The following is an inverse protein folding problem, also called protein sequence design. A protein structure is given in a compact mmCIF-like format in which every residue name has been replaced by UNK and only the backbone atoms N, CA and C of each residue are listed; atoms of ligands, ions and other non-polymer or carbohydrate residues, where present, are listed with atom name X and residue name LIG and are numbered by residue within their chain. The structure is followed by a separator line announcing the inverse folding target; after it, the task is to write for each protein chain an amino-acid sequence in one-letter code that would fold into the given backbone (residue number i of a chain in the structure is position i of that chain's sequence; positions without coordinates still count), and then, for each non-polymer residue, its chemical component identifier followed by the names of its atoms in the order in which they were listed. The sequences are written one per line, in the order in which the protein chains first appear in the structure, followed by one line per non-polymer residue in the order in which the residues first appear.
data_IF_727289761168
#
_entry.id   IF_727289761168
#
_cell.length_a   1.000
_cell.length_b   1.000
_cell.length_c   1.000
_cell.angle_alpha   90.00
_cell.angle_beta   90.00
_cell.angle_gamma   90.00
#
_symmetry.space_group_name_H-M   'P 1'
#
loop_
_entity.id
_entity.type
_entity.pdbx_description
1 polymer ?
#
# COMPACT_ATOMS: atom_id res chain seq x y z
N UNK A 1 -0.10 10.13 -13.33
CA UNK A 1 0.11 9.44 -11.69
C UNK A 1 0.91 8.29 -11.62
N UNK A 2 2.21 7.87 -11.37
CA UNK A 2 2.90 6.45 -11.28
C UNK A 2 1.73 5.59 -10.82
N UNK A 3 0.69 5.65 -10.93
CA UNK A 3 -0.38 4.37 -10.82
C UNK A 3 -0.93 4.17 -12.03
N UNK A 4 -1.05 4.98 -12.70
CA UNK A 4 -1.81 5.00 -14.28
C UNK A 4 -0.90 4.90 -15.00
N UNK A 5 0.67 5.27 -14.88
CA UNK A 5 1.57 5.39 -16.05
C UNK A 5 1.91 3.52 -15.83
N UNK A 6 1.65 3.37 -14.80
CA UNK A 6 2.38 1.76 -15.31
C UNK A 6 1.50 0.38 -16.37
N UNK A 7 0.10 1.27 -16.41
CA UNK A 7 -0.42 0.28 -17.15
C UNK A 7 -0.22 0.88 -18.72
N UNK A 8 0.68 2.13 -18.97
CA UNK A 8 0.37 2.83 -20.33
C UNK A 8 1.96 2.65 -20.56
N UNK A 9 2.75 2.76 -19.81
CA UNK A 9 4.23 2.61 -19.91
C UNK A 9 4.91 1.11 -19.39
N UNK A 10 4.92 0.13 -19.95
CA UNK A 10 5.68 -1.13 -19.89
C UNK A 10 7.24 -0.89 -19.38
N UNK A 11 7.93 -0.89 -18.56
CA UNK A 11 9.13 -0.76 -18.39
C UNK A 11 9.97 -1.80 -18.97
N UNK A 12 11.66 -1.49 -19.04
CA UNK A 12 12.02 -2.30 -20.19
C UNK A 12 12.09 -3.60 -19.97
N UNK A 13 11.97 -4.10 -18.35
CA UNK A 13 12.11 -6.12 -17.69
C UNK A 13 11.07 -6.74 -18.42
N UNK A 14 9.96 -5.76 -18.06
CA UNK A 14 8.71 -6.59 -18.10
C UNK A 14 8.47 -7.39 -16.64
N UNK A 15 8.91 -7.06 -15.79
CA UNK A 15 8.58 -7.69 -14.20
C UNK A 15 9.03 -6.36 -13.36
N UNK A 16 8.16 -5.33 -13.59
CA UNK A 16 7.71 -4.93 -12.63
C UNK A 16 6.73 -4.52 -11.24
N UNK A 17 6.95 -4.10 -10.08
CA UNK A 17 6.02 -4.32 -9.46
C UNK A 17 5.96 -2.84 -8.46
N UNK A 18 4.87 -2.40 -8.46
CA UNK A 18 4.33 -0.80 -8.12
C UNK A 18 3.51 -0.60 -6.55
N UNK A 19 3.55 -0.37 -5.84
CA UNK A 19 2.71 0.15 -4.82
C UNK A 19 2.41 1.45 -4.28
N UNK A 20 1.11 1.67 -4.27
CA UNK A 20 0.49 3.18 -3.92
C UNK A 20 -0.69 2.97 -3.02
N UNK A 21 -0.57 4.10 -2.12
CA UNK A 21 -1.07 4.43 -0.92
C UNK A 21 -2.29 5.00 -1.64
N UNK A 22 -3.99 4.89 -1.01
CA UNK A 22 -4.68 5.35 -1.51
C UNK A 22 -5.95 5.88 -0.01
N UNK A 23 -6.38 6.93 -0.19
CA UNK A 23 -6.94 7.23 0.64
C UNK A 23 -6.22 6.60 2.46
N UNK A 24 -4.95 7.84 2.97
CA UNK A 24 -4.34 7.60 3.44
C UNK A 24 -5.21 8.27 5.16
N UNK A 25 -5.50 7.76 6.46
CA UNK A 25 -6.25 8.16 7.26
C UNK A 25 -5.53 8.13 8.47
N UNK A 26 -5.09 8.60 9.30
CA UNK A 26 -3.94 8.49 10.57
C UNK A 26 -4.49 9.79 11.91
N UNK A 27 -3.80 9.08 12.86
CA UNK A 27 -4.46 9.80 14.45
C UNK A 27 -3.65 10.07 15.04
N UNK A 28 -2.66 10.64 15.67
CA UNK A 28 -2.14 10.85 16.91
C UNK A 28 -2.30 11.36 18.24
N UNK A 29 -2.09 9.93 19.06
CA UNK A 29 -2.27 9.99 20.58
C UNK A 29 -1.08 10.17 21.17
N UNK A 30 -0.61 11.00 21.74
CA UNK A 30 0.58 10.99 22.49
C UNK A 30 1.91 10.81 21.91
N UNK A 31 2.38 9.47 22.20
CA UNK A 31 3.28 8.58 22.00
C UNK A 31 2.99 7.91 20.60
N UNK A 32 1.74 7.39 20.56
CA UNK A 32 1.13 6.86 19.61
C UNK A 32 0.42 7.45 18.03
N UNK A 33 0.97 6.73 16.99
CA UNK A 33 0.52 7.02 16.11
C UNK A 33 -0.11 5.55 15.15
N UNK A 34 -1.05 5.95 15.00
CA UNK A 34 -2.36 5.23 14.21
C UNK A 34 -2.29 5.34 12.72
N UNK A 35 -2.04 4.84 11.53
CA UNK A 35 -2.15 5.22 10.12
C UNK A 35 -2.79 4.16 9.41
N UNK A 36 -3.51 3.83 8.54
CA UNK A 36 -4.45 3.06 7.87
C UNK A 36 -4.36 3.74 6.78
N UNK A 37 -4.72 2.65 6.01
CA UNK A 37 -4.71 3.20 3.86
C UNK A 37 -5.25 2.05 3.40
N UNK A 38 -5.60 2.37 2.16
CA UNK A 38 -5.62 1.07 0.62
C UNK A 38 -4.46 1.11 0.40
N UNK A 39 -3.81 -0.25 0.10
CA UNK A 39 -2.91 -0.14 -0.43
C UNK A 39 -3.11 -0.66 -1.82
N UNK A 40 -2.67 -0.33 -2.84
CA UNK A 40 -2.77 -0.62 -4.45
C UNK A 40 -1.62 -1.28 -4.63
N UNK A 41 -1.40 -2.64 -4.85
CA UNK A 41 -0.23 -3.17 -5.69
C UNK A 41 -0.26 -3.91 -7.35
N UNK A 42 0.14 -3.17 -7.97
CA UNK A 42 -0.05 -3.45 -9.63
C UNK A 42 2.16 -4.40 -9.76
N UNK A 43 1.38 -5.25 -10.40
CA UNK A 43 2.45 -6.07 -10.78
C UNK A 43 2.12 -6.86 -11.82
N UNK A 44 3.46 -7.02 -13.00
CA UNK A 44 3.52 -7.99 -14.31
C UNK A 44 4.30 -9.73 -13.69
N UNK A 45 3.35 -9.76 -14.45
CA UNK A 45 3.87 -12.09 -14.00
C UNK A 45 4.56 -12.04 -15.36
N UNK A 46 5.12 -13.24 -15.42
CA UNK A 46 6.47 -13.75 -16.56
C UNK A 46 5.64 -13.73 -17.92
N UNK A 47 4.16 -13.78 -17.68
CA UNK A 47 3.44 -14.00 -19.06
C UNK A 47 3.23 -12.79 -19.48
N UNK A 48 3.16 -11.42 -18.79
CA UNK A 48 3.20 -10.15 -19.56
C UNK A 48 1.62 -9.60 -19.16
N UNK A 49 1.42 -10.41 -18.25
CA UNK A 49 -0.05 -10.05 -17.20
C UNK A 49 0.22 -9.33 -16.52
N UNK A 50 -0.43 -7.65 -16.26
CA UNK A 50 -0.76 -7.18 -15.73
C UNK A 50 -1.75 -6.96 -14.75
N UNK A 51 -2.04 -7.05 -13.05
CA UNK A 51 -2.63 -7.15 -12.23
C UNK A 51 -2.56 -6.05 -11.03
N UNK A 52 -3.78 -5.57 -10.35
CA UNK A 52 -3.71 -4.85 -9.89
C UNK A 52 -4.58 -5.63 -8.28
N UNK A 53 -3.93 -5.53 -6.94
CA UNK A 53 -4.67 -5.85 -6.16
C UNK A 53 -4.87 -5.08 -4.98
N UNK A 54 -5.89 -5.06 -4.21
CA UNK A 54 -5.69 -4.17 -2.83
C UNK A 54 -5.98 -4.95 -1.89
N UNK A 55 -5.44 -4.23 -0.80
CA UNK A 55 -4.98 -4.71 0.57
C UNK A 55 -5.49 -3.26 1.66
N UNK A 56 -6.19 -3.69 2.71
CA UNK A 56 -6.36 -2.50 3.82
C UNK A 56 -5.33 -3.08 5.03
N UNK A 57 -4.57 -1.76 5.03
CA UNK A 57 -3.59 -1.80 5.94
C UNK A 57 -3.62 -1.12 7.07
N UNK A 58 -3.68 -1.38 8.26
CA UNK A 58 -3.26 -0.51 9.20
C UNK A 58 -1.70 -0.75 9.95
N UNK A 59 -1.08 0.47 10.40
CA UNK A 59 0.19 0.64 11.03
C UNK A 59 0.00 1.18 12.56
N UNK A 60 0.73 0.71 13.34
CA UNK A 60 0.67 1.31 14.74
C UNK A 60 1.91 1.98 14.58
N UNK A 61 2.46 2.86 15.26
CA UNK A 61 4.12 3.60 15.40
C UNK A 61 3.75 3.75 17.06
N UNK A 62 5.34 3.80 17.81
CA UNK A 62 5.29 4.89 18.48
C UNK A 62 6.26 5.13 18.58
N UNK A 63 6.33 6.64 19.41
CA UNK A 63 7.70 7.88 19.55
C UNK A 63 8.90 7.09 20.76
N UNK A 64 9.84 6.76 20.70
CA UNK A 64 10.50 5.93 21.73
C UNK A 64 11.92 6.94 21.35
N UNK A 65 12.73 7.61 22.50
CA UNK A 65 13.70 8.22 22.21
C UNK A 65 13.61 9.06 20.95
N UNK A 66 12.42 9.89 20.98
CA UNK A 66 12.64 10.80 19.58
C UNK A 66 11.98 9.93 18.60
N UNK A 67 11.90 9.14 18.51
CA UNK A 67 12.47 8.02 17.15
C UNK A 67 11.08 7.68 16.84
N UNK A 68 10.16 7.92 15.76
CA UNK A 68 8.88 6.86 15.60
C UNK A 68 9.31 5.17 14.80
N UNK A 69 8.89 4.49 15.51
CA UNK A 69 9.00 2.99 15.65
C UNK A 69 7.93 2.08 15.48
N UNK A 70 7.95 1.72 14.35
CA UNK A 70 6.83 0.80 13.68
C UNK A 70 6.38 -0.69 14.50
N UNK A 71 5.49 -0.70 15.60
CA UNK A 71 5.48 -1.54 16.47
C UNK A 71 4.48 -2.64 16.45
N UNK A 72 3.10 -2.33 15.07
CA UNK A 72 2.09 -3.28 15.23
C UNK A 72 1.80 -3.10 13.56
N UNK A 73 1.63 -3.78 13.05
CA UNK A 73 1.15 -4.11 11.59
C UNK A 73 -0.66 -5.03 11.63
N UNK A 74 -1.41 -4.41 10.81
CA UNK A 74 -2.39 -5.62 10.70
C UNK A 74 -2.65 -5.27 8.97
N UNK A 75 -2.81 -6.42 8.47
CA UNK A 75 -3.27 -6.33 6.60
C UNK A 75 -4.11 -7.50 6.68
N UNK A 76 -5.46 -6.80 6.23
CA UNK A 76 -6.56 -7.79 4.90
C UNK A 76 -6.56 -7.28 3.56
N UNK A 77 -7.03 -8.06 2.59
CA UNK A 77 -7.84 -8.06 1.59
C UNK A 77 -8.91 -7.30 1.40
N UNK A 78 -8.40 -6.00 0.49
CA UNK A 78 -9.93 -4.91 0.18
C UNK A 78 -11.01 -6.20 0.28
N UNK A 79 -12.14 -5.72 0.57
CA UNK A 79 -13.65 -6.51 0.27
C UNK A 79 -13.70 -6.37 -1.14
N UNK A 80 -14.34 -7.01 -1.79
CA UNK A 80 -15.05 -7.03 -2.80
C UNK A 80 -16.23 -6.06 -2.37
N UNK A 81 -16.76 -5.49 -3.62
CA UNK A 81 -17.81 -4.93 -3.31
C UNK A 81 -18.52 -5.67 -5.03
N UNK A 82 -19.50 -6.63 -4.06
CA UNK A 82 -20.38 -6.95 -5.46
C UNK A 82 -20.76 -6.00 -6.14
N UNK A 83 -21.08 -5.03 -7.08
CA UNK A 83 -22.24 -4.70 -7.68
C UNK A 83 -23.08 -5.55 -8.27
#
# INVERSE_FOLDING_TARGET
MPFHEYYLSPGPDGLSRQSTISCPHFRVMGDVAVVCYIRLQQATDDAGIVSTRAMEETRVWQLQDDHWQHVHFHRSPAGSITL
#
